data_IF_154200590602
#
_entry.id   IF_154200590602
#
_cell.length_a   1.000
_cell.length_b   1.000
_cell.length_c   1.000
_cell.angle_alpha   90.00
_cell.angle_beta   90.00
_cell.angle_gamma   90.00
#
_symmetry.space_group_name_H-M   'P 1'
#
loop_
_entity.id
_entity.type
_entity.pdbx_description
1 polymer ?
#
# COMPACT_ATOMS: atom_id res chain seq x y z
N UNK A 1 4.46 -6.67 3.51
CA UNK A 1 3.77 -5.10 3.42
C UNK A 1 5.14 -4.69 2.40
N UNK A 2 4.30 -3.63 1.17
CA UNK A 2 4.86 -3.10 0.78
C UNK A 2 5.90 -1.87 1.63
N UNK A 3 7.11 -1.80 1.71
CA UNK A 3 8.35 -0.55 2.32
C UNK A 3 7.50 0.93 2.21
N UNK A 4 7.21 1.17 3.90
CA UNK A 4 6.93 2.78 3.36
C UNK A 4 7.25 3.91 2.28
N UNK A 5 8.83 3.95 2.26
CA UNK A 5 9.87 4.75 1.53
C UNK A 5 9.19 4.46 -0.33
N UNK A 6 8.78 3.56 -0.62
CA UNK A 6 8.30 3.07 -2.22
C UNK A 6 6.60 3.66 -1.94
N UNK A 7 6.19 3.30 -1.26
CA UNK A 7 4.86 4.29 -1.20
C UNK A 7 4.36 5.64 -0.99
N UNK A 8 5.68 6.07 -0.33
CA UNK A 8 5.63 7.30 -0.37
C UNK A 8 5.76 8.11 -1.60
N UNK A 9 7.26 7.61 -1.61
CA UNK A 9 7.73 7.98 -4.06
C UNK A 9 6.71 8.07 -4.46
N UNK A 10 6.12 6.78 -4.46
CA UNK A 10 4.66 6.81 -5.45
C UNK A 10 3.72 7.85 -5.68
N UNK A 11 3.12 7.95 -4.33
CA UNK A 11 2.28 9.09 -3.85
C UNK A 11 2.77 10.43 -4.00
N UNK A 12 4.17 10.47 -3.92
CA UNK A 12 4.76 11.82 -4.53
C UNK A 12 5.11 12.14 -5.93
N UNK A 13 4.93 10.99 -6.25
CA UNK A 13 4.92 10.81 -8.23
C UNK A 13 3.55 11.26 -8.69
N UNK A 14 2.45 10.65 -7.69
CA UNK A 14 0.87 11.31 -8.13
C UNK A 14 0.67 12.20 -8.04
N UNK A 15 1.16 12.66 -6.84
CA UNK A 15 1.36 13.99 -6.84
C UNK A 15 1.15 15.20 -7.40
N UNK A 16 2.46 15.09 -7.60
CA UNK A 16 3.42 15.60 -8.74
C UNK A 16 2.08 15.87 -10.11
N UNK A 17 2.15 14.41 -11.03
CA UNK A 17 1.33 14.93 -12.15
C UNK A 17 -0.21 15.28 -11.94
N UNK A 18 -0.76 14.77 -10.86
CA UNK A 18 -2.60 15.24 -10.54
C UNK A 18 -1.71 16.72 -10.79
N UNK A 19 -1.04 18.03 -9.87
CA UNK A 19 -0.78 19.19 -9.77
C UNK A 19 -0.26 19.41 -11.11
N UNK A 20 0.15 19.27 -11.79
CA UNK A 20 1.17 19.44 -13.42
C UNK A 20 2.26 19.71 -12.95
N UNK A 21 2.71 19.30 -11.89
CA UNK A 21 4.01 19.65 -11.96
C UNK A 21 5.12 18.96 -12.57
N UNK A 22 6.07 19.92 -13.36
CA UNK A 22 7.72 19.37 -13.99
C UNK A 22 8.30 19.54 -13.27
N UNK A 23 9.23 19.05 -14.13
CA UNK A 23 10.59 18.83 -13.11
C UNK A 23 11.43 20.01 -12.64
N UNK A 24 11.70 19.87 -11.45
CA UNK A 24 12.25 20.68 -10.67
C UNK A 24 11.60 21.92 -10.07
N UNK A 25 10.21 21.77 -10.71
CA UNK A 25 8.96 23.29 -10.18
C UNK A 25 8.61 23.20 -9.26
N UNK A 26 8.50 24.50 -7.99
CA UNK A 26 7.70 24.23 -7.12
C UNK A 26 6.55 24.67 -7.01
N UNK A 27 5.38 24.41 -7.38
CA UNK A 27 4.02 25.31 -7.37
C UNK A 27 3.43 25.33 -6.20
N UNK A 28 2.47 26.52 -5.57
CA UNK A 28 1.87 26.11 -4.54
C UNK A 28 0.37 25.05 -4.80
N UNK A 29 0.52 24.90 -3.51
CA UNK A 29 -0.64 23.72 -3.54
C UNK A 29 -1.52 24.00 -2.30
N UNK A 30 -3.16 24.94 -2.82
CA UNK A 30 -3.90 25.40 -1.95
C UNK A 30 -4.43 24.19 -1.39
N UNK A 31 -4.91 22.79 -1.99
CA UNK A 31 -5.35 21.86 -1.28
C UNK A 31 -4.68 20.61 -1.09
N UNK A 32 -4.48 20.44 0.60
CA UNK A 32 -3.69 19.23 1.09
C UNK A 32 -4.27 18.07 0.20
N UNK A 33 -3.03 16.92 0.32
CA UNK A 33 -3.37 16.11 -0.97
C UNK A 33 -4.03 14.26 0.12
N UNK A 34 -3.66 14.78 1.12
CA UNK A 34 -4.67 13.34 2.13
C UNK A 34 -6.54 14.09 2.09
N UNK A 35 -6.72 15.19 2.03
CA UNK A 35 -7.98 15.81 1.27
C UNK A 35 -8.65 15.48 -0.10
N UNK A 36 -8.03 15.12 -0.87
CA UNK A 36 -7.99 14.96 -2.47
C UNK A 36 -8.36 13.39 -2.62
N UNK A 37 -7.75 12.60 -1.48
CA UNK A 37 -7.51 11.29 -1.72
C UNK A 37 -8.74 10.82 -0.37
N UNK A 38 -9.52 11.74 0.27
CA UNK A 38 -10.59 11.50 0.96
C UNK A 38 -11.85 11.17 -0.11
N UNK A 39 -12.95 10.30 0.60
CA UNK A 39 -13.83 9.81 -0.68
C UNK A 39 -15.03 11.45 -0.72
N UNK A 40 -15.89 11.46 -1.75
CA UNK A 40 -16.30 12.32 -2.50
C UNK A 40 -17.52 12.98 -1.21
N UNK A 41 -17.93 11.79 -0.47
CA UNK A 41 -18.68 12.02 0.46
C UNK A 41 -18.13 12.94 2.06
N UNK A 42 -16.94 12.85 1.67
CA UNK A 42 -16.04 13.19 3.04
C UNK A 42 -15.54 14.50 2.28
N UNK A 43 -16.47 15.41 1.10
CA UNK A 43 -15.44 16.44 0.25
C UNK A 43 -14.21 16.12 -0.28
N UNK A 44 -13.70 14.53 -0.33
CA UNK A 44 -12.64 14.76 -1.27
C UNK A 44 -12.60 13.96 -3.20
N UNK A 45 -11.83 13.80 -4.04
CA UNK A 45 -12.61 13.46 -5.29
C UNK A 45 -11.91 11.70 -5.18
N UNK A 46 -11.72 11.62 -3.86
CA UNK A 46 -12.42 10.00 -4.13
C UNK A 46 -10.78 8.93 -4.42
N UNK A 47 -9.86 9.91 -4.70
CA UNK A 47 -8.67 8.99 -5.20
C UNK A 47 -7.77 8.61 -4.23
N UNK A 48 -8.11 6.98 -4.27
CA UNK A 48 -7.68 5.89 -3.32
C UNK A 48 -6.27 5.98 -3.18
N UNK A 49 -6.01 5.80 -1.55
CA UNK A 49 -4.93 6.02 -1.21
C UNK A 49 -3.60 4.89 -1.75
N UNK A 50 -2.57 4.47 -2.33
CA UNK A 50 -2.07 3.94 -2.49
C UNK A 50 -1.43 2.47 -1.32
N UNK A 51 -1.16 3.16 -0.33
CA UNK A 51 -1.30 2.16 0.88
C UNK A 51 -2.55 1.93 1.51
N UNK A 52 -3.88 2.23 1.24
CA UNK A 52 -5.08 0.87 1.42
C UNK A 52 -5.14 0.30 0.42
N UNK A 53 -4.79 0.41 -1.24
CA UNK A 53 -4.53 -0.74 -2.53
C UNK A 53 -3.64 -1.86 -1.92
N UNK A 54 -2.35 -1.19 -1.34
CA UNK A 54 -1.50 -1.88 -0.98
C UNK A 54 -1.68 -3.06 0.02
N UNK A 55 -2.80 -2.66 1.19
CA UNK A 55 -3.25 -3.47 2.28
C UNK A 55 -4.20 -4.62 1.57
N UNK A 56 -4.83 -4.00 0.94
CA UNK A 56 -6.06 -4.59 0.13
C UNK A 56 -5.80 -5.85 -0.69
N UNK A 57 -4.77 -5.52 -1.18
CA UNK A 57 -3.97 -6.43 -2.18
C UNK A 57 -2.87 -7.54 -1.40
N UNK A 58 -2.68 -7.12 -0.58
CA UNK A 58 -1.92 -8.06 0.23
C UNK A 58 -3.23 -9.10 1.09
N UNK A 59 -4.19 -8.63 1.69
CA UNK A 59 -5.59 -9.26 1.86
C UNK A 59 -5.92 -10.63 0.77
N UNK A 60 -6.33 -9.58 -0.28
CA UNK A 60 -6.92 -10.62 -1.31
C UNK A 60 -5.90 -11.74 -1.54
N UNK A 61 -4.17 -11.33 -1.52
CA UNK A 61 -3.44 -12.40 -2.22
C UNK A 61 -3.55 -13.51 -0.59
N UNK A 62 -3.41 -13.14 0.48
CA UNK A 62 -3.67 -13.87 1.60
C UNK A 62 -4.84 -14.95 1.52
N UNK A 63 -6.33 -14.27 1.19
CA UNK A 63 -7.30 -15.22 0.99
C UNK A 63 -7.22 -15.89 -0.04
N UNK A 64 -6.64 -15.64 -1.80
CA UNK A 64 -6.06 -16.81 -2.46
C UNK A 64 -5.20 -18.01 -2.28
N UNK A 65 -4.44 -17.73 -1.34
CA UNK A 65 -3.32 -18.61 -0.76
C UNK A 65 -4.32 -19.14 0.11
N UNK A 66 -4.76 -19.42 0.95
CA UNK A 66 -5.46 -19.81 1.70
C UNK A 66 -6.65 -20.75 1.29
N UNK A 67 -7.43 -19.83 -0.03
CA UNK A 67 -8.49 -20.72 -0.48
C UNK A 67 -8.62 -21.77 -2.03
N UNK A 68 -6.91 -21.51 -2.36
CA UNK A 68 -6.73 -21.91 -3.99
C UNK A 68 -5.43 -23.02 -3.38
N UNK A 69 -5.84 -23.92 -2.49
CA UNK A 69 -4.86 -25.13 -2.36
C UNK A 69 -4.38 -25.99 -3.67
N UNK A 70 -5.24 -26.43 -4.80
CA UNK A 70 -4.60 -26.97 -5.66
C UNK A 70 -3.94 -26.02 -6.78
N UNK A 71 -3.70 -24.56 -6.37
CA UNK A 71 -3.08 -23.93 -7.55
C UNK A 71 -1.71 -24.22 -7.52
N UNK A 72 -1.29 -24.69 -9.18
CA UNK A 72 0.19 -24.24 -9.38
C UNK A 72 1.06 -23.60 -8.67
N UNK A 73 0.46 -22.35 -8.41
CA UNK A 73 1.44 -20.67 -7.92
C UNK A 73 1.75 -20.80 -6.70
N UNK A 74 0.40 -21.60 -6.19
CA UNK A 74 0.68 -21.93 -4.52
C UNK A 74 1.61 -22.57 -4.32
N UNK A 75 1.38 -24.23 -4.80
CA UNK A 75 2.88 -25.02 -4.47
C UNK A 75 4.47 -24.38 -4.73
N UNK A 76 4.60 -23.51 -5.61
CA UNK A 76 5.63 -22.90 -6.01
C UNK A 76 5.82 -21.85 -4.72
N UNK A 77 4.92 -21.08 -4.40
CA UNK A 77 5.47 -20.08 -3.39
C UNK A 77 5.43 -21.02 -1.39
N UNK A 78 5.03 -22.56 -1.66
CA UNK A 78 4.72 -23.29 -0.83
C UNK A 78 6.48 -23.80 -0.88
N UNK A 79 6.70 -24.37 -1.81
CA UNK A 79 8.16 -24.48 -1.63
C UNK A 79 9.57 -23.65 -1.99
N UNK A 80 8.78 -22.28 -2.23
CA UNK A 80 10.11 -21.30 -1.66
C UNK A 80 10.03 -20.65 -0.79
N UNK A 81 8.91 -20.10 0.07
CA UNK A 81 8.57 -20.35 1.08
C UNK A 81 7.62 -20.66 2.48
N UNK A 82 7.83 -21.83 2.27
CA UNK A 82 7.52 -22.92 3.27
C UNK A 82 5.90 -22.45 3.15
N UNK A 83 5.38 -23.73 3.55
CA UNK A 83 3.92 -24.26 4.18
C UNK A 83 3.15 -22.96 4.24
N UNK A 84 3.30 -21.70 5.22
CA UNK A 84 2.43 -20.81 5.53
C UNK A 84 2.92 -19.51 4.34
N UNK A 85 3.46 -19.48 2.84
CA UNK A 85 3.93 -18.80 2.03
C UNK A 85 4.39 -17.42 2.67
N UNK A 86 5.29 -17.24 3.55
CA UNK A 86 6.36 -16.25 4.24
C UNK A 86 5.23 -15.31 4.72
N UNK A 87 4.23 -15.57 5.12
CA UNK A 87 3.00 -14.61 5.57
C UNK A 87 3.19 -14.40 7.69
N UNK A 88 3.94 -15.30 7.54
CA UNK A 88 4.02 -15.24 9.53
C UNK A 88 5.29 -14.66 9.73
N UNK A 89 5.43 -12.68 8.75
CA UNK A 89 6.59 -12.34 9.23
C UNK A 89 5.45 -11.59 10.80
N UNK A 90 5.04 -12.31 11.53
CA UNK A 90 4.56 -11.38 13.00
C UNK A 90 5.57 -10.19 13.47
N UNK A 91 5.49 -9.00 13.26
CA UNK A 91 6.04 -7.75 14.04
C UNK A 91 6.75 -7.98 15.12
N UNK A 92 7.53 -8.65 15.13
CA UNK A 92 8.50 -7.71 16.61
C UNK A 92 8.92 -6.44 16.38
N UNK A 93 7.95 -6.00 16.87
CA UNK A 93 8.27 -4.78 17.31
C UNK A 93 7.39 -3.97 17.87
N UNK A 94 6.77 -4.93 18.88
CA UNK A 94 6.15 -4.41 20.13
C UNK A 94 7.27 -4.01 20.94
N UNK A 95 6.95 -2.81 21.74
CA UNK A 95 8.33 -1.98 22.72
C UNK A 95 7.98 -0.33 22.33
N UNK A 96 6.83 0.19 22.31
CA UNK A 96 7.05 1.43 23.32
C UNK A 96 6.90 1.32 24.32
N UNK A 97 8.11 2.35 24.97
CA UNK A 97 7.83 2.52 26.60
C UNK A 97 8.04 4.28 26.30
N UNK A 98 7.07 4.95 26.86
CA UNK A 98 7.52 6.47 27.47
C UNK A 98 7.94 6.33 28.78
N UNK A 99 8.82 6.76 29.28
CA UNK A 99 8.76 8.11 30.16
C UNK A 99 10.40 8.66 29.68
#
# INVERSE_FOLDING_TARGET
MAPTAVISLLESIRRRFFWGFKDNEKKMVWVKWEKIMSSSKNGGLGVESIKAKNMGMIGKWKWRFLNESGALWRRVIVELYSVNGGFDQSTRHIGNSGT
#
